data_IF_228610402504
#
_entry.id   IF_228610402504
#
_cell.length_a   1.000
_cell.length_b   1.000
_cell.length_c   1.000
_cell.angle_alpha   90.00
_cell.angle_beta   90.00
_cell.angle_gamma   90.00
#
_symmetry.space_group_name_H-M   'P 1'
#
loop_
_entity.id
_entity.type
_entity.pdbx_description
1 polymer ?
#
# COMPACT_ATOMS: atom_id res chain seq x y z
N UNK A 1 4.87 -1.75 16.25
CA UNK A 1 3.64 -1.91 16.11
C UNK A 1 3.87 -3.87 16.14
N UNK A 2 2.78 -4.38 17.20
CA UNK A 2 2.50 -5.63 17.50
C UNK A 2 1.70 -6.29 16.12
N UNK A 3 2.66 -7.70 15.89
CA UNK A 3 1.49 -8.65 15.17
C UNK A 3 0.24 -8.62 15.22
N UNK A 4 -0.43 -8.29 16.33
CA UNK A 4 -1.61 -8.53 16.79
C UNK A 4 -2.64 -7.15 15.72
N UNK A 5 -2.05 -6.12 15.53
CA UNK A 5 -2.63 -4.85 15.15
C UNK A 5 -2.93 -5.22 13.56
N UNK A 6 -1.74 -5.90 13.16
CA UNK A 6 -1.71 -6.14 11.60
C UNK A 6 -2.58 -7.44 11.27
N UNK A 7 -3.46 -8.68 12.14
CA UNK A 7 -4.01 -9.55 11.82
C UNK A 7 -5.36 -8.55 12.30
N UNK A 8 -5.60 -7.95 13.06
CA UNK A 8 -7.03 -6.72 13.65
C UNK A 8 -6.92 -5.57 11.76
N UNK A 9 -5.98 -5.04 11.52
CA UNK A 9 -6.03 -4.84 10.50
C UNK A 9 -6.96 -5.50 8.99
N UNK A 10 -6.15 -6.15 8.68
CA UNK A 10 -6.42 -7.33 7.48
C UNK A 10 -7.67 -7.69 8.10
N UNK A 11 -8.13 -8.27 8.99
CA UNK A 11 -9.66 -8.66 9.49
C UNK A 11 -10.72 -7.57 9.00
N UNK A 12 -10.33 -6.30 9.63
CA UNK A 12 -10.82 -4.93 9.55
C UNK A 12 -10.81 -4.63 7.90
N UNK A 13 -10.60 -4.74 7.37
CA UNK A 13 -10.25 -4.75 5.11
C UNK A 13 -11.14 -6.06 5.07
N UNK A 14 -10.99 -7.07 5.08
CA UNK A 14 -12.02 -8.08 4.82
C UNK A 14 -13.11 -7.73 4.91
N UNK A 15 -13.66 -7.44 6.06
CA UNK A 15 -14.78 -7.09 6.37
C UNK A 15 -15.53 -6.07 5.36
N UNK A 16 -14.60 -5.03 5.09
CA UNK A 16 -15.23 -4.04 4.66
C UNK A 16 -14.34 -3.91 3.32
N UNK A 17 -13.91 -4.68 2.26
CA UNK A 17 -13.40 -5.13 1.52
C UNK A 17 -14.01 -4.34 0.17
N UNK A 18 -15.25 -5.32 -0.12
CA UNK A 18 -15.76 -4.38 -1.05
C UNK A 18 -16.32 -3.01 -1.14
N UNK A 19 -17.09 -2.21 0.18
CA UNK A 19 -16.82 -1.01 0.66
C UNK A 19 -15.87 -0.11 0.36
N UNK A 20 -14.47 -0.49 0.08
CA UNK A 20 -13.20 0.33 0.32
C UNK A 20 -12.80 0.30 -1.44
N UNK A 21 -13.20 -0.89 -2.13
CA UNK A 21 -12.76 -0.84 -3.40
C UNK A 21 -13.99 -0.56 -4.17
N UNK A 22 -15.17 -0.71 -4.38
CA UNK A 22 -15.78 0.68 -4.44
C UNK A 22 -15.58 1.87 -4.43
N UNK A 23 -15.30 2.52 -3.19
CA UNK A 23 -14.94 3.66 -3.08
C UNK A 23 -13.90 3.99 -4.24
N UNK A 24 -12.79 3.47 -3.54
CA UNK A 24 -11.58 3.76 -4.67
C UNK A 24 -11.70 3.71 -6.18
N UNK A 25 -12.70 2.97 -6.84
CA UNK A 25 -12.90 2.83 -8.10
C UNK A 25 -13.97 3.79 -8.51
N UNK A 26 -14.89 4.92 -6.87
CA UNK A 26 -15.53 5.87 -7.43
C UNK A 26 -15.25 6.71 -7.26
N UNK A 27 -14.07 7.22 -6.51
CA UNK A 27 -12.63 8.16 -6.68
C UNK A 27 -12.10 8.41 -8.16
N UNK A 28 -11.86 7.75 -8.35
CA UNK A 28 -10.48 7.51 -9.29
C UNK A 28 -11.62 7.95 -10.46
N UNK A 29 -12.86 7.92 -10.58
CA UNK A 29 -13.58 7.76 -11.82
C UNK A 29 -14.62 9.48 -11.62
N UNK A 30 -15.06 9.48 -10.14
CA UNK A 30 -15.55 10.97 -9.91
C UNK A 30 -14.55 11.67 -8.80
N UNK A 31 -13.12 12.47 -9.20
CA UNK A 31 -12.40 12.69 -8.06
C UNK A 31 -13.04 14.12 -7.89
N UNK A 32 -13.10 14.24 -6.52
CA UNK A 32 -13.39 15.61 -6.11
C UNK A 32 -12.14 16.85 -6.75
N UNK A 33 -12.58 18.25 -6.71
CA UNK A 33 -11.61 19.16 -7.24
C UNK A 33 -10.39 19.28 -6.62
N UNK A 34 -10.67 18.99 -5.03
CA UNK A 34 -9.38 19.11 -3.84
C UNK A 34 -8.78 18.06 -4.00
N UNK A 35 -9.13 16.89 -4.52
CA UNK A 35 -8.45 15.47 -4.72
C UNK A 35 -7.35 15.40 -4.19
N UNK A 36 -6.43 15.68 -4.82
CA UNK A 36 -4.95 16.00 -4.26
C UNK A 36 -4.25 16.62 -2.91
N UNK A 37 -5.39 17.62 -2.52
CA UNK A 37 -4.68 18.07 -1.44
C UNK A 37 -5.23 17.01 -0.05
N UNK A 38 -6.58 16.69 -0.07
CA UNK A 38 -7.68 15.59 0.69
C UNK A 38 -6.14 14.53 0.58
N UNK A 39 -5.63 14.06 -0.19
CA UNK A 39 -4.66 12.94 -0.35
C UNK A 39 -3.40 13.45 0.32
N UNK A 40 -2.88 14.59 0.20
CA UNK A 40 -1.81 15.34 1.12
C UNK A 40 -1.91 14.91 2.63
N UNK A 41 -3.14 15.61 2.67
CA UNK A 41 -3.38 15.46 3.99
C UNK A 41 -4.23 14.19 4.80
N UNK A 42 -4.51 13.28 4.08
CA UNK A 42 -4.66 11.71 4.50
C UNK A 42 -3.35 11.03 4.70
N UNK A 43 -2.40 11.12 3.58
CA UNK A 43 -1.01 10.66 3.54
C UNK A 43 -0.06 11.29 4.81
N UNK A 44 0.00 12.41 5.01
CA UNK A 44 0.64 12.77 6.52
C UNK A 44 -0.16 12.47 7.77
N UNK A 45 -1.30 12.19 7.55
CA UNK A 45 -2.07 11.41 9.18
C UNK A 45 -1.71 10.03 8.66
N UNK A 46 -1.41 9.48 7.97
CA UNK A 46 -0.79 7.49 7.83
C UNK A 46 0.28 8.00 8.30
N UNK A 47 1.07 8.33 7.54
CA UNK A 47 2.77 8.04 8.36
C UNK A 47 2.96 8.34 9.86
N UNK A 48 2.07 9.21 10.45
CA UNK A 48 2.09 9.00 11.80
C UNK A 48 1.35 8.15 12.76
N UNK A 49 0.71 7.12 11.61
CA UNK A 49 0.22 6.08 12.79
C UNK A 49 0.89 4.70 12.35
N UNK A 50 1.50 4.56 11.27
CA UNK A 50 1.56 3.46 10.63
C UNK A 50 3.14 3.25 9.70
N UNK A 51 4.02 2.40 10.26
CA UNK A 51 5.38 2.35 10.12
C UNK A 51 5.73 0.83 9.38
N UNK A 52 6.17 1.45 8.11
CA UNK A 52 6.25 0.35 7.09
C UNK A 52 7.00 -0.86 7.74
N UNK A 53 8.19 -0.52 8.45
CA UNK A 53 9.01 -1.78 9.10
C UNK A 53 8.73 -2.65 10.11
N UNK A 54 7.63 -2.30 10.53
CA UNK A 54 6.48 -2.92 11.98
C UNK A 54 5.54 -4.42 11.00
N UNK A 55 5.78 -4.29 9.60
CA UNK A 55 5.50 -5.56 8.91
C UNK A 55 5.69 -6.09 7.83
N UNK A 56 6.42 -4.88 6.72
CA UNK A 56 7.36 -5.61 5.94
C UNK A 56 6.20 -6.13 4.72
N UNK A 57 5.15 -6.46 4.46
CA UNK A 57 4.22 -7.44 4.10
C UNK A 57 4.75 -6.97 2.90
N UNK A 58 4.28 -6.28 2.19
CA UNK A 58 4.84 -5.77 0.63
C UNK A 58 5.87 -5.90 0.24
N UNK A 59 7.41 -5.84 0.92
CA UNK A 59 8.22 -6.31 1.10
C UNK A 59 8.48 -7.86 0.85
N UNK A 60 7.36 -8.38 1.48
CA UNK A 60 7.51 -10.15 2.00
C UNK A 60 7.09 -10.92 0.93
N UNK A 61 5.90 -10.17 0.16
CA UNK A 61 5.12 -10.69 -1.35
C UNK A 61 5.11 -10.03 -2.37
N UNK A 62 5.68 -8.34 -2.24
CA UNK A 62 5.36 -8.03 -3.52
C UNK A 62 6.71 -8.25 -4.57
N UNK A 63 6.69 -7.33 -5.38
CA UNK A 63 8.15 -7.30 -5.78
C UNK A 63 8.21 -6.13 -7.05
N UNK A 64 9.17 -5.01 -6.50
CA UNK A 64 9.41 -3.89 -6.59
C UNK A 64 9.93 -4.07 -8.39
N UNK A 65 9.64 -3.01 -9.23
CA UNK A 65 10.31 -2.84 -10.56
C UNK A 65 11.19 -1.97 -10.37
N UNK A 66 12.86 -2.30 -11.55
CA UNK A 66 13.72 -1.85 -11.55
C UNK A 66 14.45 -1.02 -12.63
N UNK A 67 14.68 0.67 -12.45
CA UNK A 67 14.73 1.07 -13.37
C UNK A 67 16.35 0.58 -13.92
N UNK A 68 16.58 1.25 -15.27
CA UNK A 68 18.30 1.42 -15.53
C UNK A 68 19.04 2.20 -14.51
N UNK A 69 18.33 2.97 -13.63
CA UNK A 69 19.08 4.08 -13.08
C UNK A 69 19.57 3.53 -11.30
N UNK A 70 18.05 2.37 -11.28
CA UNK A 70 17.83 1.74 -10.18
C UNK A 70 19.22 0.74 -9.94
N UNK A 71 19.41 0.11 -11.18
CA UNK A 71 20.44 -0.96 -11.38
C UNK A 71 21.95 -0.42 -11.35
N UNK A 72 22.06 0.69 -11.85
CA UNK A 72 23.39 1.14 -11.89
C UNK A 72 23.55 1.72 -10.84
N UNK A 73 22.87 2.42 -9.69
CA UNK A 73 22.96 3.13 -8.22
C UNK A 73 23.09 1.67 -7.16
N UNK A 74 22.32 0.73 -7.58
CA UNK A 74 22.72 -0.48 -6.52
C UNK A 74 23.34 -1.20 -6.90
N UNK A 75 23.72 -1.42 -7.81
CA UNK A 75 25.34 -2.21 -8.29
C UNK A 75 26.59 -1.69 -8.21
N UNK A 76 26.39 -0.46 -8.18
CA UNK A 76 27.73 0.42 -7.38
C UNK A 76 27.86 0.38 -6.08
N UNK A 77 26.61 0.55 -5.29
CA UNK A 77 26.56 0.58 -3.73
C UNK A 77 27.02 -1.19 -3.21
N UNK A 78 26.86 -1.96 -3.97
CA UNK A 78 26.95 -3.63 -3.91
C UNK A 78 28.75 -3.72 -4.66
N UNK A 79 29.46 -2.97 -5.01
CA UNK A 79 30.50 -2.88 -5.90
C UNK A 79 30.52 -3.95 -6.62
N UNK A 80 29.43 -4.13 -7.78
CA UNK A 80 29.71 -5.13 -8.99
C UNK A 80 29.15 -4.13 -10.16
N UNK A 81 29.35 -5.05 -11.28
CA UNK A 81 28.70 -4.44 -12.32
C UNK A 81 27.07 -4.78 -12.59
N UNK A 82 26.48 -3.77 -13.49
CA UNK A 82 24.70 -3.99 -13.62
C UNK A 82 24.76 -4.86 -14.39
N UNK A 83 25.32 -5.68 -15.21
CA UNK A 83 25.17 -7.06 -15.62
C UNK A 83 24.87 -8.24 -14.89
N UNK A 84 25.93 -8.22 -13.74
CA UNK A 84 26.40 -9.58 -13.05
C UNK A 84 24.81 -9.13 -11.97
N UNK A 85 24.49 -7.48 -11.33
CA UNK A 85 23.50 -7.41 -10.45
C UNK A 85 22.31 -7.83 -11.59
N UNK A 86 21.80 -7.71 -12.28
CA UNK A 86 20.81 -8.23 -13.04
C UNK A 86 21.00 -9.80 -13.56
N UNK A 87 21.76 -10.36 -13.74
CA UNK A 87 22.19 -11.71 -14.19
C UNK A 87 21.71 -12.43 -12.24
N UNK A 88 22.14 -11.68 -11.37
CA UNK A 88 22.15 -12.71 -9.95
C UNK A 88 20.56 -12.74 -9.57
N UNK A 89 19.76 -11.43 -9.56
CA UNK A 89 18.64 -10.85 -9.07
C UNK A 89 17.36 -10.52 -9.30
N UNK A 90 17.44 -10.43 -11.14
CA UNK A 90 16.33 -9.47 -11.93
C UNK A 90 16.21 -10.82 -12.48
N UNK A 91 14.98 -10.70 -13.28
CA UNK A 91 14.60 -11.09 -14.74
C UNK A 91 13.77 -10.06 -15.35
N UNK A 92 12.98 -10.22 -16.81
CA UNK A 92 12.96 -9.42 -17.22
C UNK A 92 11.60 -10.04 -17.73
N UNK A 93 10.35 -9.03 -17.31
CA UNK A 93 8.71 -9.72 -17.78
C UNK A 93 8.51 -9.51 -18.65
N UNK A 94 7.83 -10.32 -19.36
CA UNK A 94 7.43 -10.46 -21.30
C UNK A 94 6.29 -9.03 -21.20
N UNK A 95 5.35 -8.73 -20.38
CA UNK A 95 4.68 -8.60 -20.59
C UNK A 95 4.31 -6.99 -20.96
N UNK A 96 5.80 -6.56 -19.78
CA UNK A 96 5.81 -4.54 -19.92
C UNK A 96 7.21 -4.37 -20.07
N UNK A 97 8.49 -5.72 -20.08
CA UNK A 97 9.24 -5.23 -20.50
C UNK A 97 10.41 -4.93 -18.80
N UNK A 98 9.26 -4.95 -17.83
CA UNK A 98 10.05 -4.40 -16.77
C UNK A 98 11.14 -5.79 -16.19
N UNK A 99 12.56 -4.76 -15.13
CA UNK A 99 13.24 -5.57 -14.47
C UNK A 99 12.14 -6.03 -13.60
N UNK A 100 12.03 -7.30 -12.76
CA UNK A 100 11.94 -7.55 -11.90
C UNK A 100 12.29 -8.58 -11.21
N UNK A 101 11.93 -8.74 -9.73
CA UNK A 101 13.14 -9.32 -8.61
C UNK A 101 12.80 -10.83 -9.35
N UNK A 102 13.87 -11.86 -9.09
CA UNK A 102 13.39 -13.32 -9.51
C UNK A 102 13.10 -13.81 -7.94
N UNK A 103 12.63 -13.37 -6.41
CA UNK A 103 12.54 -14.25 -5.57
C UNK A 103 12.06 -12.98 -4.60
N UNK A 104 10.73 -13.54 -3.92
CA UNK A 104 10.07 -12.76 -2.92
C UNK A 104 9.84 -14.49 -1.97
N UNK A 105 10.28 -13.35 -0.69
CA UNK A 105 10.96 -12.30 -0.48
C UNK A 105 11.94 -11.70 -1.23
N UNK A 106 12.04 -10.02 -0.94
CA UNK A 106 13.49 -9.75 -1.91
C UNK A 106 14.89 -9.82 -1.46
N UNK A 107 15.47 -10.79 -2.09
CA UNK A 107 16.95 -10.93 -1.34
C UNK A 107 17.84 -9.57 -0.40
N UNK A 108 17.03 -8.69 -0.45
CA UNK A 108 17.31 -7.26 0.75
C UNK A 108 16.75 -7.05 1.51
N UNK A 109 15.54 -7.83 1.79
CA UNK A 109 14.74 -7.98 3.09
C UNK A 109 15.72 -8.87 4.11
N UNK A 110 15.64 -8.04 5.11
CA UNK A 110 16.36 -9.06 6.64
C UNK A 110 14.42 -9.52 7.30
N UNK A 111 14.36 -10.89 7.29
CA UNK A 111 12.86 -11.07 7.72
C UNK A 111 12.92 -10.76 9.47
N UNK A 112 14.28 -11.11 9.98
CA UNK A 112 13.92 -10.51 11.62
C UNK A 112 14.41 -9.50 11.93
N UNK A 113 14.59 -7.94 11.00
CA UNK A 113 14.27 -6.65 11.42
C UNK A 113 13.42 -6.00 10.38
N UNK A 114 12.76 -6.92 9.51
CA UNK A 114 11.70 -5.91 8.38
C UNK A 114 12.45 -5.12 7.89
N UNK A 115 14.23 -4.53 8.28
CA UNK A 115 14.51 -3.95 7.35
C UNK A 115 15.46 -4.06 5.64
N UNK A 116 15.59 -3.07 4.78
CA UNK A 116 16.24 -3.73 3.61
C UNK A 116 17.61 -3.63 3.99
N UNK A 117 18.49 -4.47 3.16
CA UNK A 117 19.99 -4.48 3.89
C UNK A 117 20.42 -2.80 3.29
N UNK A 118 19.80 -2.38 1.87
CA UNK A 118 20.25 -1.57 1.08
C UNK A 118 19.30 -0.41 1.31
N UNK A 119 18.60 -0.22 2.24
CA UNK A 119 17.32 0.96 2.29
C UNK A 119 17.43 2.07 1.77
N UNK A 120 18.82 2.62 1.99
CA UNK A 120 19.13 4.11 1.42
C UNK A 120 19.27 4.41 -0.56
N UNK A 121 19.21 2.46 -0.59
CA UNK A 121 19.77 3.07 -1.84
C UNK A 121 18.44 1.91 -2.87
N UNK A 122 17.71 1.88 -2.14
CA UNK A 122 16.36 0.56 -2.71
C UNK A 122 15.63 1.01 -3.51
N UNK A 123 14.98 0.34 -4.52
CA UNK A 123 14.77 0.72 -6.19
C UNK A 123 13.70 1.89 -6.13
N UNK A 124 13.32 3.30 -6.69
CA UNK A 124 12.49 4.16 -6.62
C UNK A 124 10.86 3.72 -6.06
N UNK A 125 10.74 2.65 -7.10
CA UNK A 125 9.48 2.00 -6.62
C UNK A 125 9.05 1.33 -5.03
N UNK A 126 10.55 0.70 -4.60
CA UNK A 126 10.27 0.79 -3.06
C UNK A 126 10.27 1.83 -1.95
N UNK A 127 11.23 2.61 -2.61
CA UNK A 127 10.98 3.76 -1.90
C UNK A 127 9.87 4.90 -1.78
N UNK A 128 9.17 4.73 -2.71
CA UNK A 128 7.60 5.53 -3.01
C UNK A 128 6.76 4.87 -2.61
N UNK A 129 6.54 3.18 -2.80
CA UNK A 129 5.55 2.36 -1.99
C UNK A 129 5.08 3.14 -1.09
N UNK A 130 3.76 3.16 -0.54
CA UNK A 130 2.69 3.02 -1.96
C UNK A 130 2.11 4.10 -2.89
N UNK A 131 2.94 5.05 -2.65
CA UNK A 131 2.33 5.90 -4.17
C UNK A 131 1.81 7.43 -3.84
N UNK A 132 2.23 7.52 -2.60
CA UNK A 132 0.62 8.33 -2.17
C UNK A 132 1.09 9.70 -2.54
N UNK A 133 1.86 10.04 -2.84
CA UNK A 133 2.75 11.22 -2.80
C UNK A 133 2.33 11.36 -4.18
N UNK A 134 2.30 10.63 -5.28
CA UNK A 134 2.05 11.10 -6.47
C UNK A 134 1.03 11.66 -7.26
N UNK A 135 1.18 12.62 -8.07
CA UNK A 135 0.23 13.73 -8.68
C UNK A 135 0.10 13.87 -10.02
N UNK A 136 -1.28 13.79 -10.90
CA UNK A 136 -2.38 13.54 -10.11
C UNK A 136 -2.88 12.73 -9.69
N UNK A 137 -3.35 12.55 -7.88
CA UNK A 137 -3.27 11.48 -7.29
C UNK A 137 -4.20 10.02 -8.08
N UNK A 138 -5.17 10.71 -9.07
CA UNK A 138 -5.93 10.20 -9.67
C UNK A 138 -5.53 8.94 -10.84
N UNK A 139 -4.40 9.22 -11.03
CA UNK A 139 -3.46 8.25 -12.09
C UNK A 139 -2.83 7.14 -11.20
N UNK A 140 -2.88 7.15 -9.79
CA UNK A 140 -2.16 6.23 -8.96
C UNK A 140 -3.37 5.20 -7.87
N UNK A 141 -4.70 5.92 -7.97
CA UNK A 141 -6.22 4.87 -7.79
C UNK A 141 -5.92 3.41 -8.09
N UNK A 142 -5.96 2.87 -9.24
CA UNK A 142 -5.23 1.71 -9.60
C UNK A 142 -4.58 0.88 -9.15
N UNK A 143 -3.29 1.98 -8.52
CA UNK A 143 -2.07 1.05 -7.45
C UNK A 143 -3.06 1.22 -6.30
N UNK A 144 -3.08 2.16 -5.47
CA UNK A 144 -4.01 1.76 -4.21
C UNK A 144 -4.89 0.73 -4.17
N UNK A 145 -6.01 0.20 -5.46
CA UNK A 145 -6.57 -0.19 -5.68
C UNK A 145 -5.68 -1.79 -5.40
N UNK A 146 -4.85 -2.29 -5.84
CA UNK A 146 -4.06 -3.12 -5.50
C UNK A 146 -3.17 -3.39 -4.15
N UNK A 147 -2.90 -2.64 -4.11
CA UNK A 147 -2.24 -2.41 -2.74
C UNK A 147 -2.82 -2.22 -1.11
N UNK A 148 -4.31 -2.26 -1.59
CA UNK A 148 -4.88 -2.10 -0.09
C UNK A 148 -5.49 -3.48 0.31
N UNK A 149 -4.95 -4.40 -0.21
CA UNK A 149 -4.59 -5.77 0.28
C UNK A 149 -3.60 -6.25 0.35
N UNK A 150 -2.74 -5.59 0.49
CA UNK A 150 -1.12 -5.86 1.18
C UNK A 150 -0.35 -4.89 1.90
N UNK A 151 -0.95 -3.44 1.85
CA UNK A 151 -0.14 -2.68 2.74
C UNK A 151 -1.23 -1.98 3.79
N UNK A 152 -1.01 -2.14 5.20
CA UNK A 152 -1.70 -1.40 6.28
C UNK A 152 -1.99 -0.10 5.90
N UNK A 153 -1.12 0.68 5.12
CA UNK A 153 -0.81 2.33 5.02
C UNK A 153 -2.21 2.57 3.54
N UNK A 154 -2.14 1.97 2.98
CA UNK A 154 -3.30 1.85 1.76
C UNK A 154 -4.60 1.78 2.21
N UNK A 155 -4.93 0.73 3.64
CA UNK A 155 -6.26 0.52 3.91
C UNK A 155 -6.21 2.23 4.64
N UNK A 156 -5.28 2.39 5.81
CA UNK A 156 -5.79 3.80 6.40
C UNK A 156 -6.06 5.02 5.69
N UNK A 157 -4.94 5.14 4.72
CA UNK A 157 -5.57 6.14 3.47
C UNK A 157 -6.78 6.31 3.35
N UNK A 158 -7.24 4.95 2.57
CA UNK A 158 -9.14 4.78 2.17
C UNK A 158 -9.91 5.22 3.17
N UNK A 159 -9.61 4.86 4.50
CA UNK A 159 -10.80 4.96 5.65
C UNK A 159 -10.31 6.65 5.71
N UNK A 160 -9.15 7.42 5.75
CA UNK A 160 -8.97 9.12 6.24
C UNK A 160 -9.47 9.51 5.25
N UNK A 161 -9.27 9.01 4.01
CA UNK A 161 -10.18 9.76 2.73
C UNK A 161 -12.08 9.51 2.52
N UNK A 162 -12.01 8.82 3.00
CA UNK A 162 -13.54 7.93 3.09
C UNK A 162 -14.26 9.20 4.19
N UNK A 163 -13.48 9.34 5.63
CA UNK A 163 -14.21 10.33 6.04
C UNK A 163 -14.10 12.11 5.96
N UNK A 164 -13.15 12.17 4.93
CA UNK A 164 -12.88 13.58 4.65
C UNK A 164 -13.43 14.08 2.97
N UNK A 165 -14.26 12.59 2.85
CA UNK A 165 -15.01 13.06 1.38
C UNK A 165 -16.51 13.21 1.86
N UNK A 166 -17.19 14.16 1.53
CA UNK A 166 -19.08 14.38 2.08
C UNK A 166 -19.07 13.00 0.84
N UNK A 167 -20.74 12.08 1.67
CA UNK A 167 -21.32 10.98 1.06
C UNK A 167 -22.18 11.87 0.04
N UNK A 168 -22.29 13.03 -0.50
CA UNK A 168 -23.07 13.30 -1.61
C UNK A 168 -21.92 13.07 -3.20
N UNK A 169 -20.64 13.13 -2.65
CA UNK A 169 -19.63 12.94 -3.60
C UNK A 169 -19.45 10.90 -3.96
N UNK A 170 -20.20 10.32 -2.66
CA UNK A 170 -20.52 8.76 -3.17
C UNK A 170 -21.63 8.76 -3.85
N UNK A 171 -22.31 9.37 -3.26
CA UNK A 171 -24.43 8.78 -3.64
C UNK A 171 -25.14 8.67 -5.18
N UNK A 172 -24.20 9.58 -5.58
CA UNK A 172 -24.27 9.16 -7.31
C UNK A 172 -24.57 7.74 -8.34
N UNK A 173 -24.82 7.41 -7.27
CA UNK A 173 -25.93 6.08 -7.67
C UNK A 173 -26.16 5.59 -6.61
N UNK A 174 -27.60 5.61 -5.94
CA UNK A 174 -27.88 5.01 -4.81
C UNK A 174 -28.60 3.35 -5.01
N UNK A 175 -27.77 2.42 -4.88
CA UNK A 175 -28.27 1.19 -4.79
C UNK A 175 -27.51 0.45 -3.89
N UNK A 176 -28.52 -0.10 -2.85
CA UNK A 176 -27.80 -0.51 -1.55
C UNK A 176 -27.07 0.08 -0.80
N UNK A 177 -27.54 0.97 -0.07
CA UNK A 177 -26.98 1.28 1.48
C UNK A 177 -28.53 0.59 2.46
N UNK A 178 -28.36 -0.35 3.22
CA UNK A 178 -29.20 -1.77 3.74
C UNK A 178 -28.08 -2.66 4.44
N UNK A 179 -27.63 -2.46 5.94
CA UNK A 179 -27.12 -2.90 6.65
C UNK A 179 -25.45 -2.76 7.31
N UNK A 180 -25.44 -1.84 7.32
CA UNK A 180 -24.24 -1.24 8.81
C UNK A 180 -25.42 -1.75 10.03
N UNK A 181 -25.18 -3.21 10.46
CA UNK A 181 -25.82 -3.65 11.60
C UNK A 181 -25.02 -3.03 12.65
N UNK A 182 -25.35 -2.31 13.58
CA UNK A 182 -24.91 -2.08 14.92
C UNK A 182 -24.69 -3.31 15.67
N UNK A 183 -22.86 -3.30 15.99
CA UNK A 183 -22.56 -4.20 17.09
C UNK A 183 -22.17 -3.57 18.57
N UNK A 184 -23.58 -3.67 19.26
CA UNK A 184 -24.05 -3.04 20.63
C UNK A 184 -23.18 -4.22 21.61
N UNK A 185 -21.76 -3.46 21.77
CA UNK A 185 -21.23 -4.23 23.30
C UNK A 185 -22.07 -4.07 24.34
N UNK A 186 -22.69 -5.05 24.58
CA UNK A 186 -23.16 -6.01 25.94
C UNK A 186 -22.55 -7.14 26.17
N UNK A 187 -21.60 -7.33 27.47
CA UNK A 187 -21.43 -8.56 27.77
C UNK A 187 -19.83 -8.22 28.81
N UNK A 188 -20.38 -8.18 30.08
CA UNK A 188 -19.52 -8.43 31.42
C UNK A 188 -20.40 -7.71 32.48
N UNK A 189 -20.99 -8.34 32.67
CA UNK A 189 -21.63 -8.55 34.53
C UNK A 189 -22.43 -9.90 34.38
N UNK A 190 -21.30 -10.85 35.28
CA UNK A 190 -22.04 -11.98 36.18
C UNK A 190 -21.00 -13.38 35.54
N UNK A 191 -20.52 -13.36 37.14
CA UNK A 191 -19.85 -14.97 37.29
C UNK A 191 -19.11 -14.85 38.76
N UNK A 192 -19.49 -14.40 39.73
CA UNK A 192 -18.90 -15.45 41.04
C UNK A 192 -18.07 -16.55 40.74
#
# INVERSE_FOLDING_TARGET
MNSIHLKRLKKNFDLRRKSYRYFITRIESKPPANLDNLMEDAEKKVWQEINCLSCANCCKVMSPTYTTADIKRISAHLGMRPKDFKEKWLYREKKNNDWMNRSQPCQFLDLTTNMCSIYEVRPADCADFPHFHRRPSTDYFYIHKQNIEYCPATMLLVEKLKASIPAQYLAANRFSAVNEISVNSNEDEAGT
#
